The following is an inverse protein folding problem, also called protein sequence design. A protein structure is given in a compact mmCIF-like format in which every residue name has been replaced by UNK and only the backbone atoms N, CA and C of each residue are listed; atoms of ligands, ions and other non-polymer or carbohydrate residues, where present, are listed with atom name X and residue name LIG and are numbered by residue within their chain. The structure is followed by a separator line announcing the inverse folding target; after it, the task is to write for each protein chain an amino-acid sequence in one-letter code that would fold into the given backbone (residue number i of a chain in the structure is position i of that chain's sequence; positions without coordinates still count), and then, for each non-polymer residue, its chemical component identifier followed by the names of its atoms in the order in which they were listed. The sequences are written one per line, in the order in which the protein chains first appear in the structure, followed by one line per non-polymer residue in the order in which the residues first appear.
data_IF_788865935815
#
_entry.id   IF_788865935815
#
_cell.length_a   1.000
_cell.length_b   1.000
_cell.length_c   1.000
_cell.angle_alpha   90.00
_cell.angle_beta   90.00
_cell.angle_gamma   90.00
#
_symmetry.space_group_name_H-M   'P 1'
#
loop_
_entity.id
_entity.type
_entity.pdbx_description
1 polymer ?
#
# COMPACT_ATOMS: atom_id res chain seq x y z
N UNK A 1 4.05 -12.17 -0.30
CA UNK A 1 4.70 -10.52 -0.40
C UNK A 1 5.43 -9.77 0.95
N UNK A 2 6.15 -8.75 0.71
CA UNK A 2 6.62 -7.69 1.32
C UNK A 2 6.18 -6.57 1.19
N UNK A 3 5.90 -5.99 2.00
CA UNK A 3 5.27 -4.38 1.75
C UNK A 3 6.49 -3.60 1.04
N UNK A 4 7.18 -3.92 1.61
CA UNK A 4 8.54 -2.91 1.06
C UNK A 4 8.75 -3.09 0.08
N UNK A 5 8.99 -4.17 -0.69
CA UNK A 5 8.85 -5.02 -2.14
C UNK A 5 8.07 -4.34 -3.18
N UNK A 6 6.66 -4.34 -2.66
CA UNK A 6 5.47 -4.17 -3.45
C UNK A 6 5.23 -2.17 -3.60
N UNK A 7 5.39 -1.68 -2.72
CA UNK A 7 6.27 -0.26 -2.46
C UNK A 7 6.86 0.18 -3.28
N UNK A 8 8.45 -0.47 -3.75
CA UNK A 8 9.64 -0.08 -4.42
C UNK A 8 9.08 -0.21 -5.79
N UNK A 9 8.68 -1.59 -6.14
CA UNK A 9 8.31 -1.95 -7.98
C UNK A 9 6.91 -1.47 -7.84
N UNK A 10 6.14 -0.65 -7.59
CA UNK A 10 4.31 -0.35 -7.72
C UNK A 10 4.63 0.81 -7.87
N UNK A 11 5.31 1.73 -6.61
CA UNK A 11 5.18 3.13 -6.37
C UNK A 11 6.12 3.70 -6.64
N UNK A 12 7.22 3.24 -6.70
CA UNK A 12 8.86 4.00 -6.84
C UNK A 12 9.66 3.25 -7.99
N UNK A 13 9.44 2.47 -8.41
CA UNK A 13 10.00 1.64 -9.95
C UNK A 13 9.53 2.50 -11.17
N UNK A 14 10.39 3.36 -12.00
CA UNK A 14 10.31 3.71 -13.10
C UNK A 14 9.33 5.53 -12.80
N UNK A 15 9.29 5.70 -11.65
CA UNK A 15 8.69 6.92 -11.51
C UNK A 15 9.85 8.16 -10.95
N UNK A 16 9.48 9.14 -11.26
CA UNK A 16 10.80 10.02 -11.22
C UNK A 16 9.78 11.52 -10.87
N UNK A 17 10.68 11.40 -9.60
CA UNK A 17 10.06 12.55 -8.86
C UNK A 17 10.67 13.62 -9.19
N UNK A 18 9.76 14.84 -9.17
CA UNK A 18 10.40 16.19 -9.43
C UNK A 18 10.88 17.03 -7.78
N UNK A 19 10.02 16.43 -6.82
CA UNK A 19 9.91 16.94 -5.38
C UNK A 19 10.23 15.80 -4.62
N UNK A 20 10.70 16.22 -3.13
CA UNK A 20 10.48 15.19 -1.52
C UNK A 20 9.06 15.30 -1.56
N UNK A 21 8.35 15.99 -1.70
CA UNK A 21 6.72 16.48 -1.35
C UNK A 21 6.12 15.88 -2.33
N UNK A 22 5.85 15.67 -3.41
CA UNK A 22 5.39 14.70 -4.34
C UNK A 22 5.80 13.21 -4.17
N UNK A 23 6.85 12.67 -3.83
CA UNK A 23 7.33 11.70 -3.51
C UNK A 23 6.58 10.77 -2.19
N UNK A 24 6.41 11.80 -1.62
CA UNK A 24 5.32 11.84 0.05
C UNK A 24 3.81 11.65 0.10
N UNK A 25 3.62 12.89 -0.89
CA UNK A 25 2.41 12.52 -1.29
C UNK A 25 1.78 11.43 -1.84
N UNK A 26 2.99 10.73 -3.35
CA UNK A 26 2.15 9.82 -3.33
C UNK A 26 2.56 7.96 -3.06
N UNK A 27 3.36 8.11 -2.31
CA UNK A 27 3.93 7.43 -1.46
C UNK A 27 2.85 7.26 -0.42
N UNK A 28 2.19 7.97 0.32
CA UNK A 28 1.12 8.26 1.30
C UNK A 28 -0.21 7.90 0.64
N UNK A 29 -0.26 8.39 -0.67
CA UNK A 29 -1.68 7.70 -1.97
C UNK A 29 -1.51 6.37 -1.65
N UNK A 30 -0.52 5.76 -2.00
CA UNK A 30 -0.38 4.42 -2.23
C UNK A 30 -0.61 3.42 -1.03
N UNK A 31 -0.34 4.16 0.42
CA UNK A 31 -0.56 3.07 1.43
C UNK A 31 -1.75 3.45 2.03
N UNK A 32 -2.59 4.48 1.62
CA UNK A 32 -3.64 4.66 2.59
C UNK A 32 -4.94 4.10 1.08
N UNK A 33 -4.52 4.46 -0.15
CA UNK A 33 -6.08 4.27 -0.84
C UNK A 33 -5.86 3.10 -1.62
N UNK A 34 -4.42 2.49 -2.33
CA UNK A 34 -4.18 1.25 -2.84
C UNK A 34 -3.88 -0.10 -1.65
N UNK A 35 -2.83 0.44 -0.76
CA UNK A 35 -2.49 -1.01 0.07
C UNK A 35 -3.73 -1.07 1.17
N UNK A 36 -4.23 -0.23 1.85
CA UNK A 36 -4.82 -0.28 3.28
C UNK A 36 -6.00 -1.18 2.30
N UNK A 37 -6.25 -0.17 1.66
CA UNK A 37 -7.75 -0.09 1.13
C UNK A 37 -8.12 -1.99 0.37
N UNK A 38 -7.27 -1.95 -0.90
CA UNK A 38 -7.54 -2.98 -2.23
C UNK A 38 -6.89 -4.40 -1.91
N UNK A 39 -5.39 -3.96 -1.65
CA UNK A 39 -4.58 -5.00 -1.88
C UNK A 39 -4.92 -5.97 -0.81
N UNK A 40 -4.87 -7.17 -1.75
CA UNK A 40 -5.20 -8.76 -0.90
C UNK A 40 -4.09 -9.32 -0.87
N UNK A 41 -4.09 -9.71 0.29
CA UNK A 41 -3.02 -10.71 1.05
C UNK A 41 -3.42 -11.61 1.51
N UNK A 42 -2.37 -12.61 1.50
CA UNK A 42 -3.08 -14.30 1.14
C UNK A 42 -2.68 -14.52 2.76
N UNK A 43 -1.64 -13.89 3.69
CA UNK A 43 -1.50 -14.23 5.05
C UNK A 43 -2.51 -13.58 5.68
N UNK A 44 -3.62 -12.48 4.84
CA UNK A 44 -5.47 -11.92 5.49
C UNK A 44 -6.23 -12.54 5.27
N UNK A 45 -5.89 -14.06 4.87
CA UNK A 45 -6.90 -14.76 4.24
C UNK A 45 -7.77 -14.08 2.62
N UNK A 46 -6.82 -13.50 2.18
CA UNK A 46 -7.61 -12.66 0.64
C UNK A 46 -8.25 -11.20 1.06
N UNK A 47 -7.85 -10.84 1.81
CA UNK A 47 -8.43 -9.51 2.21
C UNK A 47 -7.43 -8.61 2.45
N UNK A 48 -7.77 -7.30 2.39
CA UNK A 48 -7.02 -6.11 2.62
C UNK A 48 -6.70 -5.79 4.33
N UNK A 49 -5.74 -5.42 4.23
CA UNK A 49 -5.64 -4.68 5.66
C UNK A 49 -6.43 -4.09 6.15
N UNK A 50 -6.98 -2.95 5.64
CA UNK A 50 -8.54 -2.69 6.00
C UNK A 50 -9.70 -3.39 6.26
N UNK A 51 -9.90 -4.48 5.64
CA UNK A 51 -10.62 -5.35 5.96
C UNK A 51 -10.23 -6.18 7.02
N UNK A 52 -9.33 -6.75 6.95
CA UNK A 52 -8.82 -7.43 8.21
C UNK A 52 -8.64 -7.25 9.29
N UNK A 53 -8.84 -5.65 9.48
CA UNK A 53 -8.49 -5.02 10.56
C UNK A 53 -10.14 -4.93 11.04
N UNK A 54 -11.07 -4.61 10.34
CA UNK A 54 -12.11 -4.42 10.61
C UNK A 54 -12.95 -5.72 11.21
N UNK A 55 -12.45 -6.79 10.59
CA UNK A 55 -13.02 -7.77 10.82
C UNK A 55 -12.44 -8.39 12.10
N UNK A 56 -11.07 -7.90 12.98
CA UNK A 56 -10.17 -8.13 14.13
C UNK A 56 -11.16 -7.56 15.06
N UNK A 57 -11.73 -6.37 14.81
CA UNK A 57 -12.34 -5.31 15.81
C UNK A 57 -13.24 -5.29 16.37
N UNK A 58 -14.46 -6.71 15.36
CA UNK A 58 -15.20 -7.18 15.81
C UNK A 58 -15.37 -8.36 17.38
#
# INVERSE_FOLDING_TARGET
ESFFHSLKVECIHGEHFISREIMRATVFNYIECDYNRWRRHSWCGGLSPEQFENQNLA
#
